data_IF_494003984598
#
_entry.id   IF_494003984598
#
_cell.length_a   1.000
_cell.length_b   1.000
_cell.length_c   1.000
_cell.angle_alpha   90.00
_cell.angle_beta   90.00
_cell.angle_gamma   90.00
#
_symmetry.space_group_name_H-M   'P 1'
#
loop_
_entity.id
_entity.type
_entity.pdbx_description
1 polymer ?
#
# COMPACT_ATOMS: atom_id res chain seq x y z
N UNK A 1 17.80 7.49 46.94
CA UNK A 1 18.34 7.11 45.82
C UNK A 1 17.66 5.91 45.29
N UNK A 2 16.96 6.19 44.10
CA UNK A 2 15.92 4.36 43.78
C UNK A 2 16.49 3.87 42.89
N UNK A 3 17.07 2.85 43.24
CA UNK A 3 18.24 1.80 42.56
C UNK A 3 17.74 1.98 41.31
N UNK A 4 17.78 1.82 40.20
CA UNK A 4 17.72 1.53 38.60
C UNK A 4 17.22 -0.30 38.72
N UNK A 5 16.26 -0.72 38.25
CA UNK A 5 16.73 -2.48 38.70
C UNK A 5 17.52 -2.96 37.31
N UNK A 6 18.18 -3.95 37.51
CA UNK A 6 19.29 -4.29 36.24
C UNK A 6 18.55 -4.83 35.27
N UNK A 7 18.86 -4.32 34.03
CA UNK A 7 18.61 -4.61 32.76
C UNK A 7 17.76 -5.66 32.45
N UNK A 8 17.81 -6.32 32.75
CA UNK A 8 16.95 -7.90 32.45
C UNK A 8 15.93 -7.78 33.28
N UNK A 9 15.91 -7.39 34.55
CA UNK A 9 14.53 -7.27 35.30
C UNK A 9 13.59 -6.51 34.53
N UNK A 10 14.01 -5.38 34.33
CA UNK A 10 13.44 -4.59 33.46
C UNK A 10 12.67 -5.00 32.30
N UNK A 11 13.27 -5.86 31.24
CA UNK A 11 12.93 -6.41 30.36
C UNK A 11 12.15 -7.72 30.50
N UNK A 12 12.42 -7.86 31.68
CA UNK A 12 11.11 -9.47 32.46
C UNK A 12 10.22 -8.48 32.81
N UNK A 13 9.88 -7.66 33.69
CA UNK A 13 8.62 -6.66 33.69
C UNK A 13 7.99 -6.07 33.08
N UNK A 14 8.45 -5.65 31.52
CA UNK A 14 7.79 -5.70 30.55
C UNK A 14 7.43 -6.30 29.70
N UNK A 15 8.22 -7.58 29.64
CA UNK A 15 8.01 -8.65 29.09
C UNK A 15 6.66 -9.71 29.81
N UNK A 16 6.35 -9.34 30.81
CA UNK A 16 5.37 -10.38 31.83
C UNK A 16 4.19 -9.21 31.31
N UNK A 17 4.23 -8.18 31.72
CA UNK A 17 3.35 -7.14 31.19
C UNK A 17 2.82 -7.34 29.97
N UNK A 18 3.45 -7.70 28.75
CA UNK A 18 2.91 -7.67 27.61
C UNK A 18 1.70 -8.94 27.21
N UNK A 19 2.89 -9.97 27.99
CA UNK A 19 2.03 -11.42 28.08
C UNK A 19 0.55 -11.12 29.26
N UNK A 20 0.47 -10.37 29.81
CA UNK A 20 -0.25 -10.57 30.93
C UNK A 20 -1.84 -9.33 29.20
N UNK A 21 -1.33 -8.42 28.90
CA UNK A 21 -1.78 -8.01 27.88
C UNK A 21 -2.12 -8.26 27.35
N UNK A 22 -1.73 -9.55 26.59
CA UNK A 22 -2.17 -10.81 25.63
C UNK A 22 -3.15 -11.48 25.76
N UNK A 23 -2.91 -12.05 27.23
CA UNK A 23 -4.24 -12.89 27.63
C UNK A 23 -5.25 -12.31 27.98
N UNK A 24 -5.47 -10.63 28.70
CA UNK A 24 -6.86 -10.00 28.85
C UNK A 24 -7.24 -9.90 27.47
N UNK A 25 -6.82 -9.77 25.96
CA UNK A 25 -7.28 -9.39 25.07
C UNK A 25 -7.95 -10.54 24.45
N UNK A 26 -6.88 -11.92 24.58
CA UNK A 26 -7.95 -12.92 24.63
C UNK A 26 -8.66 -13.04 25.15
N UNK A 27 -9.34 -13.00 26.63
CA UNK A 27 -10.21 -13.32 26.74
C UNK A 27 -11.17 -12.41 26.69
N UNK A 28 -10.84 -11.10 26.63
CA UNK A 28 -12.11 -10.03 26.15
C UNK A 28 -12.71 -10.50 25.27
N UNK A 29 -11.88 -10.84 23.87
CA UNK A 29 -12.31 -11.62 22.65
C UNK A 29 -13.15 -12.66 22.62
N UNK A 30 -12.80 -13.43 23.61
CA UNK A 30 -13.82 -14.85 23.96
C UNK A 30 -15.11 -14.11 24.63
N UNK A 31 -15.12 -13.31 24.74
CA UNK A 31 -16.26 -12.74 25.96
C UNK A 31 -17.27 -11.45 25.36
N UNK A 32 -16.84 -11.57 23.94
CA UNK A 32 -17.40 -10.37 23.19
C UNK A 32 -19.02 -10.47 22.82
N UNK A 33 -19.22 -9.63 23.27
CA UNK A 33 -20.60 -9.31 23.05
C UNK A 33 -21.44 -8.50 22.00
N UNK A 34 -20.77 -7.88 20.96
CA UNK A 34 -21.15 -7.39 19.68
C UNK A 34 -20.36 -6.82 18.77
N UNK A 35 -20.48 -6.35 17.74
CA UNK A 35 -19.57 -5.60 16.70
C UNK A 35 -18.62 -4.69 17.56
N UNK A 36 -18.78 -3.57 18.55
CA UNK A 36 -18.11 -2.92 18.90
C UNK A 36 -17.97 -3.06 20.53
N UNK A 37 -17.74 -4.15 21.18
CA UNK A 37 -17.62 -4.56 22.16
C UNK A 37 -16.38 -3.73 23.29
N UNK A 38 -16.78 -2.77 24.11
CA UNK A 38 -16.09 -2.00 24.70
C UNK A 38 -15.24 -2.51 25.20
N UNK A 39 -15.19 -4.10 25.50
CA UNK A 39 -14.18 -4.38 26.39
C UNK A 39 -12.92 -4.75 25.68
N UNK A 40 -13.46 -5.36 24.53
CA UNK A 40 -12.44 -5.62 23.54
C UNK A 40 -11.49 -4.26 22.91
N UNK A 41 -12.26 -2.89 22.56
CA UNK A 41 -11.19 -1.98 22.29
C UNK A 41 -10.14 -1.80 23.59
N UNK A 42 -10.82 -1.54 24.98
CA UNK A 42 -10.38 -1.26 26.22
C UNK A 42 -8.89 -2.27 26.14
N UNK A 43 -9.22 -3.57 25.88
CA UNK A 43 -8.01 -5.21 26.29
C UNK A 43 -7.05 -4.20 25.34
N UNK A 44 -7.37 -4.13 23.40
CA UNK A 44 -6.70 -3.70 22.48
C UNK A 44 -6.08 -2.50 22.93
N UNK A 45 -6.64 -1.37 23.35
CA UNK A 45 -5.48 -0.72 23.53
C UNK A 45 -4.52 -0.83 24.64
N UNK A 46 -4.65 -1.44 25.73
CA UNK A 46 -3.93 -1.45 26.90
C UNK A 46 -2.85 -2.51 25.73
N UNK A 47 -3.10 -3.62 25.45
CA UNK A 47 -2.13 -4.74 24.45
C UNK A 47 -1.09 -3.59 24.07
N UNK A 48 -1.49 -2.70 23.01
CA UNK A 48 -0.77 -1.52 22.08
C UNK A 48 0.09 -0.92 22.91
N UNK A 49 0.08 -0.50 24.25
CA UNK A 49 0.54 0.24 24.92
C UNK A 49 1.60 -0.80 25.71
N UNK A 50 1.61 -1.62 26.02
CA UNK A 50 2.33 -3.06 26.36
C UNK A 50 3.26 -3.11 25.26
N UNK A 51 2.71 -3.62 24.28
CA UNK A 51 3.77 -4.07 23.26
C UNK A 51 4.96 -2.73 22.81
N UNK A 52 4.14 -1.35 22.62
CA UNK A 52 5.21 -0.41 22.28
C UNK A 52 6.12 0.01 23.51
N UNK A 53 5.71 -0.37 24.57
CA UNK A 53 6.50 -0.13 26.07
C UNK A 53 7.59 -1.29 25.79
N UNK A 54 7.69 -2.75 25.71
CA UNK A 54 8.65 -3.39 25.75
C UNK A 54 9.25 -3.37 24.40
N UNK A 55 9.11 -2.91 23.25
CA UNK A 55 10.01 -2.48 22.19
C UNK A 55 10.95 -1.29 22.36
N UNK A 56 10.44 -0.28 22.88
CA UNK A 56 11.16 1.15 23.61
C UNK A 56 11.98 0.30 23.90
N UNK A 57 11.83 -0.37 25.09
CA UNK A 57 12.70 -0.65 25.95
C UNK A 57 13.76 -1.85 25.94
N UNK A 58 13.42 -2.63 25.10
CA UNK A 58 14.37 -3.21 23.99
C UNK A 58 15.24 -3.19 23.12
N UNK A 59 14.92 -1.53 22.68
CA UNK A 59 15.40 -0.81 21.82
C UNK A 59 16.78 0.37 22.23
N UNK A 60 16.43 0.50 24.04
CA UNK A 60 16.87 1.54 24.90
C UNK A 60 18.14 0.56 25.27
N UNK A 61 17.82 -0.82 25.23
CA UNK A 61 18.98 -1.28 26.13
C UNK A 61 19.34 -2.41 25.27
N UNK A 62 19.09 -2.62 24.06
CA UNK A 62 19.79 -3.59 23.01
C UNK A 62 19.87 -3.13 21.88
N UNK A 63 19.29 -2.47 21.24
CA UNK A 63 18.94 -1.46 19.67
C UNK A 63 18.82 -2.76 19.16
N UNK A 64 18.08 -3.10 19.57
CA UNK A 64 17.02 -4.20 19.40
C UNK A 64 15.25 -4.09 19.09
N UNK A 65 14.59 -4.39 17.83
CA UNK A 65 13.32 -4.09 17.66
C UNK A 65 12.53 -5.67 17.74
N UNK A 66 11.58 -5.42 18.06
CA UNK A 66 10.50 -6.52 17.52
C UNK A 66 9.84 -6.41 16.33
N UNK A 67 9.77 -7.35 15.57
CA UNK A 67 9.09 -7.60 14.32
C UNK A 67 7.65 -7.86 14.05
N UNK A 68 6.97 -7.21 14.92
CA UNK A 68 5.90 -6.37 14.87
C UNK A 68 5.81 -5.31 14.37
N UNK A 69 5.93 -5.27 13.18
CA UNK A 69 4.90 -4.21 12.21
C UNK A 69 3.78 -4.39 11.98
N UNK A 70 3.15 -3.23 13.01
CA UNK A 70 1.99 -3.11 12.59
C UNK A 70 1.43 -2.59 11.64
N UNK A 71 1.50 -2.13 10.56
CA UNK A 71 0.76 -1.61 9.25
C UNK A 71 0.53 -0.38 9.71
N UNK A 72 0.95 1.02 10.71
CA UNK A 72 0.21 2.32 9.88
C UNK A 72 0.85 2.87 8.49
N UNK A 73 -0.53 2.19 7.90
CA UNK A 73 -1.12 2.40 7.00
C UNK A 73 -1.79 3.90 7.31
N UNK A 74 -2.31 4.69 6.82
CA UNK A 74 -3.10 6.24 7.50
C UNK A 74 -3.88 5.29 7.95
N UNK A 75 -4.53 5.74 8.71
CA UNK A 75 -5.89 5.40 9.59
C UNK A 75 -6.95 6.79 8.06
N UNK A 76 -7.00 6.23 7.24
CA UNK A 76 -7.75 6.98 6.00
C UNK A 76 -9.02 6.26 7.32
N UNK A 77 -9.80 6.99 7.53
CA UNK A 77 -11.28 7.50 8.02
C UNK A 77 -11.80 7.22 6.47
N UNK A 78 -11.93 6.48 6.14
CA UNK A 78 -12.83 6.23 4.81
C UNK A 78 -14.07 7.06 4.96
N UNK A 79 -14.39 7.95 4.32
CA UNK A 79 -15.09 9.19 4.17
C UNK A 79 -16.04 8.28 3.00
N UNK A 80 -16.84 7.25 3.40
CA UNK A 80 -17.90 6.87 2.71
C UNK A 80 -19.49 7.36 3.00
N UNK A 81 -19.72 8.06 2.26
CA UNK A 81 -21.09 9.03 2.77
C UNK A 81 -22.16 8.15 3.01
N UNK A 82 -22.01 6.67 2.68
CA UNK A 82 -23.08 6.01 3.15
C UNK A 82 -22.33 4.79 3.73
N UNK A 83 -21.62 4.86 4.39
CA UNK A 83 -21.25 3.39 5.26
C UNK A 83 -22.47 2.19 5.75
N UNK A 84 -23.51 2.42 5.55
CA UNK A 84 -24.65 1.28 5.69
C UNK A 84 -24.92 0.63 4.09
N UNK A 85 -24.17 1.07 3.12
CA UNK A 85 -24.54 0.96 1.97
C UNK A 85 -23.88 -0.30 1.54
N UNK A 86 -24.47 -1.51 0.80
CA UNK A 86 -23.83 -2.53 0.02
C UNK A 86 -23.53 -2.54 -1.54
N UNK A 87 -22.50 -1.91 -1.58
CA UNK A 87 -22.44 -1.52 -3.33
C UNK A 87 -22.43 -2.89 -4.10
N UNK A 88 -23.45 -3.03 -5.02
CA UNK A 88 -23.34 -4.58 -5.90
C UNK A 88 -22.46 -4.53 -6.84
N UNK A 89 -21.64 -3.24 -7.32
CA UNK A 89 -20.79 -3.04 -8.11
C UNK A 89 -19.83 -1.85 -8.16
N UNK A 90 -18.70 -2.17 -8.18
CA UNK A 90 -17.53 -1.06 -8.10
C UNK A 90 -16.70 -0.48 -9.43
N UNK A 91 -16.74 0.86 -9.58
CA UNK A 91 -15.30 0.90 -10.61
C UNK A 91 -14.08 1.61 -9.85
N UNK A 92 -13.11 0.75 -10.43
CA UNK A 92 -11.80 1.57 -9.73
C UNK A 92 -10.75 1.79 -11.15
N UNK A 93 -10.30 3.53 -10.58
CA UNK A 93 -9.97 4.31 -10.97
C UNK A 93 -8.10 4.58 -10.77
N UNK A 94 -7.44 4.25 -11.40
CA UNK A 94 -5.58 4.46 -11.03
C UNK A 94 -5.29 5.24 -11.63
N UNK A 95 -4.39 6.50 -10.86
CA UNK A 95 -3.66 7.42 -11.77
C UNK A 95 -1.79 6.87 -11.14
N UNK A 96 -1.50 6.85 -11.93
CA UNK A 96 0.57 6.76 -11.60
C UNK A 96 0.93 7.85 -12.30
N UNK A 97 1.67 8.88 -11.79
CA UNK A 97 2.54 9.73 -12.13
C UNK A 97 3.96 9.19 -12.34
N UNK A 98 4.62 9.30 -13.24
CA UNK A 98 6.24 9.09 -13.08
C UNK A 98 7.10 10.12 -14.36
N UNK A 99 7.91 10.16 -14.02
CA UNK A 99 8.97 10.96 -14.36
C UNK A 99 10.10 9.97 -15.20
N UNK A 100 10.31 10.06 -16.52
CA UNK A 100 10.96 9.56 -17.42
C UNK A 100 12.78 10.28 -17.16
N UNK A 101 13.47 9.54 -16.60
CA UNK A 101 14.86 9.98 -15.71
C UNK A 101 16.03 9.19 -16.99
N UNK A 102 15.66 8.01 -17.41
CA UNK A 102 16.93 7.44 -18.64
C UNK A 102 15.57 7.36 -19.65
N UNK A 103 16.20 7.84 -20.67
CA UNK A 103 15.32 7.49 -21.95
C UNK A 103 15.91 5.93 -22.88
N UNK A 104 17.58 6.28 -22.54
CA UNK A 104 17.86 4.68 -23.04
C UNK A 104 17.39 3.33 -22.48
N UNK A 105 17.27 3.48 -20.96
CA UNK A 105 16.95 2.20 -20.69
C UNK A 105 15.76 1.91 -20.99
N UNK A 106 14.69 3.42 -20.89
CA UNK A 106 13.31 3.13 -21.03
C UNK A 106 13.26 2.29 -22.63
N UNK A 107 14.03 2.86 -23.18
CA UNK A 107 13.78 2.15 -24.63
C UNK A 107 14.30 0.62 -24.75
N UNK A 108 15.20 0.40 -23.83
CA UNK A 108 15.89 -0.62 -23.25
C UNK A 108 14.57 -1.56 -22.90
N UNK A 109 14.17 -1.58 -22.01
CA UNK A 109 13.19 -2.48 -21.18
C UNK A 109 11.88 -2.56 -21.79
N UNK A 110 11.55 -1.45 -22.99
CA UNK A 110 10.58 -1.71 -23.96
C UNK A 110 10.69 -2.80 -24.88
N UNK A 111 12.01 -2.91 -25.76
CA UNK A 111 12.62 -3.68 -26.49
C UNK A 111 12.71 -5.17 -25.89
N UNK A 112 12.85 -5.19 -24.29
CA UNK A 112 12.53 -7.00 -24.08
C UNK A 112 11.64 -6.97 -23.61
N UNK A 113 10.51 -6.25 -23.24
CA UNK A 113 9.33 -6.44 -23.08
C UNK A 113 8.72 -6.76 -24.09
N UNK A 114 8.81 -6.45 -25.60
CA UNK A 114 8.42 -6.69 -26.90
C UNK A 114 9.22 -8.42 -26.98
N UNK A 115 10.43 -8.58 -26.67
CA UNK A 115 11.01 -9.73 -27.04
C UNK A 115 10.24 -10.45 -26.45
N UNK A 116 9.88 -10.74 -25.78
CA UNK A 116 9.01 -11.63 -24.78
C UNK A 116 8.00 -11.88 -24.65
N UNK A 117 6.82 -10.60 -25.46
CA UNK A 117 5.72 -11.14 -26.16
C UNK A 117 5.80 -11.38 -27.24
N UNK A 118 7.06 -11.45 -28.27
CA UNK A 118 6.99 -11.96 -29.51
C UNK A 118 8.44 -12.61 -29.91
N UNK A 119 8.86 -13.98 -29.14
CA UNK A 119 9.96 -14.39 -29.40
C UNK A 119 10.93 -14.57 -30.17
N UNK A 120 9.90 -15.20 -31.32
CA UNK A 120 10.19 -15.62 -32.62
C UNK A 120 10.45 -14.55 -33.73
N UNK A 121 10.47 -13.19 -33.05
CA UNK A 121 10.69 -11.85 -33.83
C UNK A 121 12.63 -11.74 -33.80
N UNK A 122 12.99 -11.31 -34.68
CA UNK A 122 14.61 -10.85 -34.73
C UNK A 122 14.43 -9.56 -34.05
N UNK A 123 15.65 -9.42 -33.28
CA UNK A 123 16.01 -8.23 -32.36
C UNK A 123 15.89 -6.82 -33.00
N UNK A 124 16.35 -6.85 -34.53
CA UNK A 124 15.87 -5.53 -35.37
C UNK A 124 14.45 -4.88 -35.25
N UNK A 125 13.22 -6.44 -34.98
CA UNK A 125 12.19 -6.05 -34.98
C UNK A 125 11.43 -5.27 -33.79
N UNK A 126 12.20 -5.58 -32.75
CA UNK A 126 12.00 -4.96 -31.53
C UNK A 126 12.38 -3.34 -31.71
N UNK A 127 13.36 -3.21 -32.06
CA UNK A 127 14.18 -1.88 -32.18
C UNK A 127 13.34 -0.64 -33.08
N UNK A 128 12.71 -1.21 -33.85
CA UNK A 128 11.70 -1.08 -35.71
C UNK A 128 10.52 -0.80 -34.41
N UNK A 129 10.44 -1.42 -33.63
CA UNK A 129 8.87 -0.86 -33.21
C UNK A 129 8.72 -0.31 -31.80
N UNK A 130 10.27 -0.37 -31.09
CA UNK A 130 9.97 0.11 -29.62
C UNK A 130 10.95 1.79 -30.06
N UNK A 131 10.72 2.54 -30.98
CA UNK A 131 11.53 3.55 -31.44
C UNK A 131 11.63 5.13 -30.56
N UNK A 132 10.16 5.06 -29.53
CA UNK A 132 10.72 6.19 -28.52
C UNK A 132 9.67 6.06 -27.32
N UNK A 133 9.53 6.40 -26.59
CA UNK A 133 9.50 6.47 -24.96
C UNK A 133 7.74 5.79 -24.76
N UNK A 134 6.80 6.71 -26.17
CA UNK A 134 5.67 6.48 -25.47
C UNK A 134 5.48 4.84 -26.30
N UNK A 135 6.14 4.29 -27.53
CA UNK A 135 6.38 2.72 -27.65
C UNK A 135 6.99 2.19 -26.57
N UNK A 136 7.75 2.31 -25.80
CA UNK A 136 8.28 1.48 -24.82
C UNK A 136 7.88 1.03 -23.95
N UNK A 137 6.60 2.61 -22.90
CA UNK A 137 5.73 2.14 -22.48
C UNK A 137 4.57 1.63 -22.64
N UNK A 138 4.12 1.66 -24.22
CA UNK A 138 3.40 0.06 -24.53
C UNK A 138 3.26 -1.01 -24.23
N UNK A 139 4.70 -1.16 -24.89
CA UNK A 139 5.63 -2.39 -24.42
C UNK A 139 5.18 -3.19 -23.35
N UNK A 140 5.78 -2.43 -22.68
CA UNK A 140 6.10 -2.58 -20.63
C UNK A 140 4.18 -2.62 -20.34
N UNK A 141 3.68 -2.12 -20.82
CA UNK A 141 2.33 -1.97 -19.92
C UNK A 141 1.48 -3.26 -20.76
N UNK A 142 1.44 -3.45 -22.07
CA UNK A 142 0.84 -4.99 -22.81
C UNK A 142 1.82 -6.07 -22.22
N UNK A 143 3.20 -6.13 -22.48
CA UNK A 143 3.64 -7.17 -21.33
C UNK A 143 3.37 -7.52 -19.98
N UNK A 144 3.06 -6.36 -18.98
CA UNK A 144 3.21 -6.90 -17.94
C UNK A 144 1.66 -5.87 -17.13
N UNK A 145 1.33 -5.42 -17.69
CA UNK A 145 0.01 -4.73 -17.17
C UNK A 145 0.15 -3.11 -16.62
N UNK A 146 -0.40 -2.77 -16.03
CA UNK A 146 -0.48 -1.30 -14.97
C UNK A 146 0.24 -1.58 -13.76
N UNK A 147 -0.05 -2.50 -12.85
CA UNK A 147 1.11 -3.29 -12.19
C UNK A 147 2.50 -3.64 -12.17
N UNK A 148 2.67 -4.18 -13.33
CA UNK A 148 3.86 -4.99 -13.95
C UNK A 148 5.03 -3.95 -14.20
N UNK A 149 4.01 -2.59 -15.21
CA UNK A 149 4.97 -1.57 -15.42
C UNK A 149 5.52 -0.89 -13.64
N UNK A 150 4.97 -0.70 -12.85
CA UNK A 150 4.78 0.27 -11.39
C UNK A 150 6.27 -0.91 -10.59
N UNK A 151 6.50 -1.98 -10.38
CA UNK A 151 6.90 -2.36 -10.20
C UNK A 151 8.53 -2.71 -11.29
N UNK A 152 8.44 -2.46 -11.86
CA UNK A 152 9.33 -2.15 -12.97
C UNK A 152 9.92 -0.82 -13.31
N UNK A 153 9.65 0.44 -12.73
CA UNK A 153 9.39 1.91 -13.05
C UNK A 153 10.75 2.54 -13.01
N UNK A 154 11.69 1.87 -12.11
CA UNK A 154 13.10 2.31 -11.40
C UNK A 154 13.99 1.58 -12.30
N UNK A 155 14.00 0.36 -12.56
CA UNK A 155 14.51 -0.14 -13.42
C UNK A 155 14.57 0.18 -15.12
N UNK A 156 13.33 0.59 -15.92
CA UNK A 156 12.83 0.97 -16.80
C UNK A 156 13.30 2.26 -16.86
N UNK A 157 14.27 2.89 -15.83
CA UNK A 157 14.06 4.68 -15.97
C UNK A 157 13.23 5.71 -16.01
N UNK A 158 12.39 4.77 -15.14
CA UNK A 158 10.88 5.34 -14.37
C UNK A 158 11.07 5.71 -12.94
N UNK A 159 11.05 7.20 -12.85
CA UNK A 159 10.95 8.03 -11.21
C UNK A 159 9.43 7.75 -10.72
N UNK A 160 8.95 7.27 -9.91
CA UNK A 160 7.55 7.45 -9.73
C UNK A 160 7.15 8.59 -8.83
N UNK A 161 5.78 9.30 -8.91
CA UNK A 161 6.10 10.21 -8.52
C UNK A 161 4.97 10.55 -7.09
N UNK A 162 4.41 9.85 -7.13
CA UNK A 162 3.14 9.01 -6.25
C UNK A 162 1.83 8.52 -7.58
N UNK A 163 0.88 9.22 -7.14
CA UNK A 163 -0.62 8.25 -7.28
C UNK A 163 -1.55 8.35 -6.49
N UNK A 164 -2.96 8.07 -7.01
CA UNK A 164 -4.12 8.06 -6.49
C UNK A 164 -5.06 6.97 -7.36
N UNK A 165 -5.90 6.45 -6.32
CA UNK A 165 -6.49 5.34 -6.27
C UNK A 165 -7.76 5.79 -5.95
N UNK A 166 -8.75 5.86 -6.57
CA UNK A 166 -10.29 6.04 -6.39
C UNK A 166 -11.31 5.10 -6.55
N UNK A 167 -11.95 4.62 -5.53
CA UNK A 167 -13.37 3.25 -5.52
C UNK A 167 -14.31 4.25 -5.90
N UNK A 168 -15.45 3.92 -6.89
CA UNK A 168 -16.33 4.66 -6.47
C UNK A 168 -17.49 3.63 -6.65
N UNK A 169 -19.01 3.41 -6.35
CA UNK A 169 -19.83 2.94 -6.69
C UNK A 169 -20.24 2.86 -8.39
N UNK A 170 -20.97 1.94 -8.96
CA UNK A 170 -21.27 1.71 -10.11
C UNK A 170 -23.30 1.69 -10.07
N UNK A 171 -23.82 2.47 -10.42
CA UNK A 171 -25.04 2.76 -10.41
C UNK A 171 -25.72 1.24 -11.44
N UNK A 172 -26.68 0.87 -10.95
CA UNK A 172 -27.54 -0.15 -11.54
C UNK A 172 -28.38 0.82 -13.22
N UNK A 173 -27.46 -0.45 -14.20
CA UNK A 173 -27.81 0.17 -15.34
C UNK A 173 -26.46 1.44 -16.17
N UNK A 174 -25.76 1.51 -15.50
CA UNK A 174 -24.47 2.20 -16.03
C UNK A 174 -24.04 1.29 -17.34
N UNK A 175 -24.66 1.90 -18.20
CA UNK A 175 -24.08 1.84 -19.35
C UNK A 175 -22.90 2.48 -20.45
N UNK A 176 -22.61 3.52 -19.92
CA UNK A 176 -21.21 3.46 -20.16
C UNK A 176 -20.13 3.48 -20.61
N UNK A 177 -19.78 3.18 -21.69
CA UNK A 177 -18.52 2.10 -22.24
C UNK A 177 -17.25 3.22 -22.53
N UNK A 178 -16.73 2.28 -21.24
CA UNK A 178 -15.03 2.65 -21.11
C UNK A 178 -14.05 3.49 -22.33
N UNK A 179 -14.95 3.55 -23.35
CA UNK A 179 -14.25 3.74 -24.78
C UNK A 179 -14.32 5.02 -25.53
N UNK A 180 -14.97 6.25 -25.13
CA UNK A 180 -14.51 7.68 -25.23
C UNK A 180 -13.95 8.52 -24.27
N UNK A 181 -14.62 8.42 -23.26
CA UNK A 181 -14.23 9.38 -22.35
C UNK A 181 -14.08 8.50 -20.48
N UNK A 182 -13.42 7.42 -20.35
CA UNK A 182 -13.59 6.40 -19.49
C UNK A 182 -12.98 7.22 -18.23
N UNK A 183 -12.68 7.95 -18.06
CA UNK A 183 -12.23 9.25 -16.44
C UNK A 183 -13.46 10.38 -16.75
N UNK A 184 -14.59 10.54 -17.54
CA UNK A 184 -15.68 11.77 -17.27
C UNK A 184 -16.59 11.08 -16.18
N UNK A 185 -16.56 9.30 -15.96
CA UNK A 185 -17.50 8.99 -15.26
C UNK A 185 -17.01 9.38 -13.59
N UNK A 186 -15.99 9.61 -13.81
CA UNK A 186 -15.36 10.05 -12.09
C UNK A 186 -16.01 10.76 -11.55
N UNK A 187 -16.94 10.98 -10.37
CA UNK A 187 -17.92 11.41 -9.55
C UNK A 187 -17.50 11.72 -7.93
N UNK A 188 -17.24 12.36 -8.10
CA UNK A 188 -16.95 12.96 -6.19
C UNK A 188 -17.88 12.21 -5.14
N UNK A 189 -19.13 12.20 -5.76
CA UNK A 189 -20.88 12.03 -4.59
C UNK A 189 -20.99 10.60 -4.87
N UNK A 190 -19.95 9.67 -6.23
CA UNK A 190 -20.21 8.73 -5.60
C UNK A 190 -19.23 7.76 -5.34
N UNK A 191 -17.86 8.44 -4.80
CA UNK A 191 -16.63 8.16 -3.93
C UNK A 191 -16.83 7.50 -2.70
N UNK A 192 -16.55 6.17 -3.06
CA UNK A 192 -16.51 5.37 -1.49
C UNK A 192 -15.12 5.36 -0.98
N UNK A 193 -14.24 5.18 -1.35
CA UNK A 193 -12.69 6.02 -0.80
C UNK A 193 -12.05 6.32 -1.79
N UNK A 194 -10.47 7.09 -1.42
CA UNK A 194 -9.65 7.65 -1.99
C UNK A 194 -8.13 7.27 -1.45
N UNK A 195 -7.22 7.20 -1.94
CA UNK A 195 -5.86 6.27 -1.57
C UNK A 195 -4.88 7.01 -2.39
N UNK A 196 -4.52 8.25 -1.71
CA UNK A 196 -2.94 9.17 -2.03
C UNK A 196 -2.14 8.27 -1.93
N UNK A 197 -1.14 8.05 -2.73
CA UNK A 197 0.45 7.12 -2.65
C UNK A 197 1.71 8.76 -3.02
N UNK A 198 1.66 9.03 -1.69
CA UNK A 198 2.79 10.33 -1.86
C UNK A 198 4.46 9.39 -1.79
N UNK A 199 5.07 9.86 -2.69
CA UNK A 199 6.26 9.73 -3.04
C UNK A 199 7.47 10.64 -2.31
N UNK A 200 7.76 11.04 -1.03
CA UNK A 200 8.84 11.59 -0.69
C UNK A 200 9.94 11.20 -1.42
N UNK A 201 10.04 12.23 -1.86
CA UNK A 201 11.75 12.12 -2.25
C UNK A 201 12.85 12.23 -0.88
N UNK A 202 13.41 11.22 -1.42
CA UNK A 202 15.10 11.39 -0.43
C UNK A 202 15.24 12.29 -0.12
N UNK A 203 15.08 12.89 1.13
CA UNK A 203 16.03 14.13 1.55
C UNK A 203 17.23 13.62 2.05
N UNK A 204 17.89 14.38 1.75
CA UNK A 204 19.80 14.45 1.81
C UNK A 204 19.89 14.52 3.20
N UNK A 205 19.60 12.96 4.24
CA UNK A 205 20.83 12.38 5.07
C UNK A 205 21.76 13.02 5.47
#
# INVERSE_FOLDING_TARGET
MTTVPPERERLQAALDHLTDALENHMEACLARTGEADAGVQAAYTALRHAAERYDDLLFEVRDEVTPWEFPEGPHVDIEYENAEAEPAAVGVFVRRDYDITEHDELLRAGREAYGELYPAHPREAAEADVSHAGRALYQLLHAYGVDGLDQRAEPSGLLSRGGTVWVQELAEGDTETLVDEPFAIVDDEMLIYRLDEVIEPDGDL
#
